data_IF_467146050869
#
_entry.id   IF_467146050869
#
_cell.length_a   1.000
_cell.length_b   1.000
_cell.length_c   1.000
_cell.angle_alpha   90.00
_cell.angle_beta   90.00
_cell.angle_gamma   90.00
#
_symmetry.space_group_name_H-M   'P 1'
#
loop_
_entity.id
_entity.type
_entity.pdbx_description
1 polymer ?
#
# COMPACT_ATOMS: atom_id res chain seq x y z
N UNK A 1 -35.69 10.44 -13.15
CA UNK A 1 -34.22 10.76 -13.24
C UNK A 1 -34.10 10.14 -11.99
N UNK A 2 -33.48 9.36 -10.97
CA UNK A 2 -33.13 8.88 -9.54
C UNK A 2 -32.57 9.91 -9.26
N UNK A 3 -33.09 10.70 -7.78
CA UNK A 3 -32.42 11.62 -6.83
C UNK A 3 -32.52 10.98 -5.55
N UNK A 4 -31.09 11.31 -4.69
CA UNK A 4 -30.94 10.88 -3.31
C UNK A 4 -30.51 11.88 -2.94
N UNK A 5 -31.44 12.39 -1.98
CA UNK A 5 -30.91 13.43 -1.14
C UNK A 5 -30.34 14.72 -2.31
N UNK A 6 -29.17 15.33 -2.08
CA UNK A 6 -28.05 15.97 -2.58
C UNK A 6 -28.04 15.59 -3.78
N UNK A 7 -27.90 14.57 -4.39
CA UNK A 7 -27.43 13.80 -5.77
C UNK A 7 -28.55 13.59 -6.70
N UNK A 8 -27.94 13.44 -8.02
CA UNK A 8 -29.05 13.10 -9.05
C UNK A 8 -28.18 12.69 -10.23
N UNK A 9 -28.76 11.12 -9.96
CA UNK A 9 -27.97 10.18 -11.26
C UNK A 9 -28.26 10.72 -12.74
N UNK A 10 -27.13 10.36 -13.17
CA UNK A 10 -27.00 11.25 -15.10
C UNK A 10 -27.14 10.01 -15.90
N UNK A 11 -25.85 8.91 -15.99
CA UNK A 11 -25.93 8.04 -16.73
C UNK A 11 -25.45 6.46 -15.83
N UNK A 12 -25.88 5.78 -16.32
CA UNK A 12 -25.69 4.23 -15.79
C UNK A 12 -24.64 3.39 -16.43
N UNK A 13 -23.84 3.43 -15.15
CA UNK A 13 -22.23 3.07 -15.76
C UNK A 13 -22.00 1.34 -15.49
N UNK A 14 -22.75 0.48 -14.68
CA UNK A 14 -23.18 -0.50 -15.42
C UNK A 14 -24.31 -1.18 -14.01
N UNK A 15 -24.70 -2.34 -14.75
CA UNK A 15 -26.08 -3.00 -13.66
C UNK A 15 -25.70 -4.80 -13.70
N UNK A 16 -26.06 -4.88 -12.53
CA UNK A 16 -26.28 -6.51 -12.18
C UNK A 16 -27.29 -7.06 -11.45
N UNK A 17 -27.54 -8.14 -11.09
CA UNK A 17 -29.18 -8.25 -10.82
C UNK A 17 -29.11 -7.63 -9.42
N UNK A 18 -28.14 -7.70 -8.67
CA UNK A 18 -28.53 -6.90 -7.24
C UNK A 18 -28.25 -5.30 -6.75
N UNK A 19 -27.40 -4.59 -8.23
CA UNK A 19 -27.07 -3.55 -7.78
C UNK A 19 -27.16 -2.89 -9.18
N UNK A 20 -27.23 -1.26 -9.63
CA UNK A 20 -26.75 -0.63 -10.61
C UNK A 20 -26.12 0.43 -10.15
N UNK A 21 -25.06 0.83 -11.04
CA UNK A 21 -23.96 2.22 -10.77
C UNK A 21 -24.53 2.81 -11.82
N UNK A 22 -24.56 4.11 -11.37
CA UNK A 22 -24.99 5.86 -11.83
C UNK A 22 -23.39 6.87 -11.88
N UNK A 23 -23.15 6.99 -12.52
CA UNK A 23 -22.28 8.73 -12.32
C UNK A 23 -23.59 9.55 -11.80
N UNK A 24 -23.11 10.53 -11.03
CA UNK A 24 -23.57 11.41 -10.55
C UNK A 24 -23.21 12.14 -10.12
N UNK A 25 -24.11 13.68 -9.81
CA UNK A 25 -23.51 14.94 -9.70
C UNK A 25 -24.42 15.39 -8.43
N UNK A 26 -23.58 16.03 -7.61
CA UNK A 26 -23.95 16.80 -6.63
C UNK A 26 -24.92 18.05 -6.64
N UNK A 27 -26.08 18.55 -6.12
CA UNK A 27 -26.99 19.54 -6.92
C UNK A 27 -26.31 20.68 -6.64
N UNK A 28 -25.89 21.28 -5.62
CA UNK A 28 -25.13 22.22 -4.90
C UNK A 28 -23.79 22.64 -5.65
N UNK A 29 -22.75 21.77 -5.53
CA UNK A 29 -21.47 21.90 -5.87
C UNK A 29 -21.01 21.81 -7.43
N UNK A 30 -22.01 20.89 -8.31
CA UNK A 30 -22.07 20.21 -9.19
C UNK A 30 -20.66 19.08 -9.30
N UNK A 31 -20.32 18.54 -8.43
CA UNK A 31 -19.04 17.90 -8.31
C UNK A 31 -19.95 16.51 -8.65
N UNK A 32 -18.60 15.53 -9.40
CA UNK A 32 -19.19 14.53 -10.22
C UNK A 32 -19.24 13.17 -8.79
N UNK A 33 -19.84 12.61 -9.00
CA UNK A 33 -19.49 11.23 -8.18
C UNK A 33 -19.99 10.14 -8.44
N UNK A 34 -19.91 8.68 -8.18
CA UNK A 34 -20.80 7.23 -8.08
C UNK A 34 -21.93 7.03 -7.44
N UNK A 35 -22.45 6.78 -7.53
CA UNK A 35 -24.24 5.83 -7.20
C UNK A 35 -24.08 4.73 -7.20
N UNK A 36 -23.38 3.81 -6.32
CA UNK A 36 -23.78 2.41 -6.26
C UNK A 36 -25.47 1.99 -5.49
N UNK A 37 -26.59 1.74 -6.29
CA UNK A 37 -27.70 1.22 -5.63
C UNK A 37 -27.74 -0.19 -5.62
N UNK A 38 -28.31 -0.76 -4.35
CA UNK A 38 -28.43 -2.10 -4.05
C UNK A 38 -29.62 -2.16 -4.04
N UNK A 39 -30.94 -3.21 -4.00
CA UNK A 39 -31.79 -3.80 -4.11
C UNK A 39 -31.58 -5.01 -3.09
N UNK A 40 -31.70 -4.66 -1.43
CA UNK A 40 -31.70 -4.93 -0.53
C UNK A 40 -32.58 -6.76 -0.63
N UNK A 41 -33.96 -6.32 -1.26
CA UNK A 41 -34.95 -7.74 -1.18
C UNK A 41 -34.36 -8.51 -2.31
N UNK A 42 -33.33 -8.21 -3.54
CA UNK A 42 -32.99 -9.30 -4.27
C UNK A 42 -31.21 -10.01 -3.68
N UNK A 43 -31.21 -9.16 -2.31
CA UNK A 43 -29.71 -9.94 -1.85
C UNK A 43 -30.23 -11.30 -0.99
N UNK A 44 -29.24 -12.47 -1.19
CA UNK A 44 -29.16 -13.56 0.21
C UNK A 44 -28.61 -13.07 1.14
N UNK A 45 -28.52 -13.76 2.32
CA UNK A 45 -27.62 -13.55 3.60
C UNK A 45 -26.30 -13.05 3.03
N UNK A 46 -25.35 -14.27 2.73
CA UNK A 46 -24.08 -13.93 1.95
C UNK A 46 -24.08 -12.85 1.29
N UNK A 47 -24.74 -12.03 0.50
CA UNK A 47 -24.48 -10.81 -0.53
C UNK A 47 -24.74 -9.92 0.90
N UNK A 48 -25.78 -10.19 1.35
CA UNK A 48 -26.41 -8.77 2.20
C UNK A 48 -25.03 -8.67 3.82
N UNK A 49 -24.33 -10.11 3.76
CA UNK A 49 -22.92 -9.95 4.57
C UNK A 49 -21.95 -9.42 3.67
N UNK A 50 -21.92 -9.22 2.65
CA UNK A 50 -21.01 -9.08 1.59
C UNK A 50 -20.88 -6.98 1.98
N UNK A 51 -22.27 -6.48 1.72
CA UNK A 51 -22.73 -5.09 1.07
C UNK A 51 -22.48 -4.75 2.88
N UNK A 52 -22.61 -5.62 3.92
CA UNK A 52 -22.38 -4.79 5.11
C UNK A 52 -20.94 -4.55 5.35
N UNK A 53 -19.90 -5.48 5.40
CA UNK A 53 -18.62 -5.40 5.05
C UNK A 53 -18.27 -4.51 4.69
N UNK A 54 -18.12 -4.12 3.21
CA UNK A 54 -17.90 -3.34 2.46
C UNK A 54 -18.46 -1.71 3.16
N UNK A 55 -19.54 -1.59 3.46
CA UNK A 55 -20.16 -0.57 3.86
C UNK A 55 -19.48 -0.15 5.21
N UNK A 56 -19.41 -1.38 6.13
CA UNK A 56 -18.45 -1.19 7.39
C UNK A 56 -16.92 -0.36 7.03
N UNK A 57 -16.66 -0.95 6.57
CA UNK A 57 -14.76 -0.50 6.38
C UNK A 57 -14.94 0.48 5.74
N UNK A 58 -15.63 1.02 4.10
CA UNK A 58 -15.20 2.27 3.44
C UNK A 58 -16.21 3.26 4.76
N UNK A 59 -17.07 3.24 5.59
CA UNK A 59 -17.13 4.17 6.59
C UNK A 59 -16.27 4.54 7.18
N UNK A 60 -15.37 3.48 7.80
CA UNK A 60 -14.14 3.32 8.44
C UNK A 60 -13.05 4.25 8.47
N UNK A 61 -13.26 4.38 6.89
CA UNK A 61 -11.68 4.96 6.60
C UNK A 61 -11.55 5.98 5.38
N UNK A 62 -10.79 6.81 5.60
CA UNK A 62 -10.28 7.84 4.55
C UNK A 62 -9.22 8.23 4.40
N UNK A 63 -8.44 7.73 3.53
CA UNK A 63 -7.03 7.62 3.04
C UNK A 63 -6.93 7.55 1.11
N UNK A 64 -5.93 8.31 0.58
CA UNK A 64 -5.92 8.79 -0.49
C UNK A 64 -5.88 7.44 -1.52
N UNK A 65 -5.44 6.35 -1.02
CA UNK A 65 -5.54 5.60 -2.21
C UNK A 65 -6.28 4.69 -1.98
N UNK A 66 -7.81 4.88 -1.08
CA UNK A 66 -8.77 4.04 -0.91
C UNK A 66 -10.05 4.87 -1.34
N UNK A 67 -10.89 4.37 -2.58
CA UNK A 67 -12.07 5.09 -2.75
C UNK A 67 -12.94 5.50 -1.67
N UNK A 68 -13.39 6.91 -1.45
CA UNK A 68 -14.10 7.09 -0.36
C UNK A 68 -15.57 7.22 -0.52
N UNK A 69 -15.92 6.60 0.57
CA UNK A 69 -17.31 7.13 0.94
C UNK A 69 -17.60 8.07 1.02
N UNK A 70 -18.47 8.86 0.77
CA UNK A 70 -19.01 10.22 0.60
C UNK A 70 -20.59 10.27 1.24
N UNK A 71 -20.97 10.15 0.83
CA UNK A 71 -22.34 9.47 1.58
C UNK A 71 -22.94 8.23 1.23
N UNK A 72 -24.17 7.97 2.45
CA UNK A 72 -24.79 6.99 2.51
C UNK A 72 -26.47 7.13 2.88
N UNK A 73 -27.48 6.37 1.94
CA UNK A 73 -28.63 6.31 2.25
C UNK A 73 -29.20 5.10 2.14
N UNK A 74 -30.13 4.70 3.27
CA UNK A 74 -30.95 3.45 3.65
C UNK A 74 -32.29 3.26 3.96
N UNK A 75 -33.12 2.69 3.12
CA UNK A 75 -34.44 1.97 3.20
C UNK A 75 -34.57 1.28 3.54
N UNK A 76 -35.80 0.51 3.97
CA UNK A 76 -36.29 -0.70 4.03
C UNK A 76 -35.77 -1.54 2.50
N UNK A 77 -35.95 -1.19 1.33
CA UNK A 77 -35.77 -1.93 0.57
C UNK A 77 -34.52 -1.76 -0.27
N UNK A 78 -33.72 -0.12 0.04
CA UNK A 78 -32.61 0.36 -0.98
C UNK A 78 -31.86 0.27 -0.39
N UNK A 79 -30.27 0.43 0.16
CA UNK A 79 -29.14 0.78 -0.17
C UNK A 79 -28.47 1.77 -1.09
N UNK A 80 -28.15 2.95 -0.61
CA UNK A 80 -27.36 3.49 -1.85
C UNK A 80 -26.06 3.95 -0.92
N UNK A 81 -24.91 3.66 -2.16
CA UNK A 81 -23.86 4.56 -1.59
C UNK A 81 -23.41 5.09 -2.47
N UNK A 82 -23.09 6.75 -2.14
CA UNK A 82 -22.18 7.67 -3.16
C UNK A 82 -20.71 7.54 -2.51
N UNK A 83 -19.88 7.17 -3.79
CA UNK A 83 -18.74 7.44 -3.85
C UNK A 83 -17.86 8.40 -4.61
N UNK A 84 -17.11 8.73 -4.01
CA UNK A 84 -15.73 9.18 -5.12
C UNK A 84 -15.73 9.19 -6.69
N UNK A 85 -16.00 10.27 -7.27
CA UNK A 85 -15.16 9.69 -8.68
C UNK A 85 -13.91 10.28 -9.06
N UNK A 86 -13.35 9.14 -9.86
CA UNK A 86 -12.21 9.23 -10.64
C UNK A 86 -12.02 9.40 -11.74
N UNK A 87 -11.92 10.74 -12.30
CA UNK A 87 -11.64 10.72 -13.70
C UNK A 87 -10.76 10.62 -14.50
N UNK A 88 -9.69 9.91 -13.95
CA UNK A 88 -8.62 9.22 -14.64
C UNK A 88 -8.89 7.59 -15.28
N UNK A 89 -10.37 7.38 -14.66
CA UNK A 89 -10.88 6.10 -15.13
C UNK A 89 -10.47 5.00 -14.78
N UNK A 90 -10.21 3.28 -15.06
CA UNK A 90 -9.43 2.29 -14.78
C UNK A 90 -7.71 1.96 -14.59
N UNK A 91 -7.17 1.51 -14.32
CA UNK A 91 -5.43 1.77 -14.56
C UNK A 91 -5.31 0.66 -15.88
N UNK A 92 -6.58 -0.47 -15.49
CA UNK A 92 -7.07 -1.27 -16.91
C UNK A 92 -7.19 -0.78 -17.86
N UNK A 93 -8.13 0.70 -17.94
CA UNK A 93 -8.00 1.32 -19.28
C UNK A 93 -6.38 2.02 -19.58
N UNK A 94 -6.28 2.03 -18.32
CA UNK A 94 -4.78 3.47 -18.69
C UNK A 94 -3.83 2.41 -19.66
N UNK A 95 -3.55 1.17 -18.96
CA UNK A 95 -2.65 -0.11 -19.52
C UNK A 95 -3.04 -0.18 -20.96
N UNK A 96 -4.19 -0.25 -21.01
CA UNK A 96 -4.77 -0.72 -22.60
C UNK A 96 -4.42 0.45 -23.70
N UNK A 97 -4.43 1.80 -22.64
CA UNK A 97 -4.14 3.26 -23.67
C UNK A 97 -2.42 3.54 -24.38
N UNK A 98 -2.23 3.13 -23.32
CA UNK A 98 -0.47 3.31 -23.35
C UNK A 98 -0.07 1.71 -22.99
N UNK A 99 0.25 1.44 -23.25
CA UNK A 99 0.79 -0.39 -23.29
C UNK A 99 1.57 -0.46 -21.43
N UNK A 100 2.88 -0.64 -22.04
CA UNK A 100 3.21 -1.05 -20.91
C UNK A 100 3.85 -0.14 -20.22
N UNK A 101 3.93 0.30 -18.95
CA UNK A 101 4.44 1.64 -17.81
C UNK A 101 5.80 1.19 -17.52
N UNK A 102 6.57 2.64 -17.66
CA UNK A 102 7.46 2.26 -17.52
C UNK A 102 7.83 2.27 -16.00
N UNK A 103 9.57 1.85 -15.63
CA UNK A 103 9.48 1.13 -14.58
C UNK A 103 9.65 1.79 -13.11
N UNK A 104 10.12 3.35 -13.74
CA UNK A 104 9.99 4.51 -12.16
C UNK A 104 8.61 4.95 -11.94
N UNK A 105 7.52 4.97 -12.90
CA UNK A 105 6.17 5.05 -13.13
C UNK A 105 5.38 3.84 -12.22
N UNK A 106 5.68 3.00 -12.31
CA UNK A 106 5.12 1.16 -12.19
C UNK A 106 5.69 1.33 -10.29
N UNK A 107 6.97 2.02 -10.35
CA UNK A 107 7.65 1.48 -8.68
C UNK A 107 6.26 2.69 -8.00
N UNK A 108 6.52 4.17 -8.65
CA UNK A 108 5.24 5.11 -7.94
C UNK A 108 4.23 4.78 -7.95
N UNK A 109 3.35 4.12 -8.37
CA UNK A 109 1.85 3.21 -8.52
C UNK A 109 2.00 1.73 -7.23
N UNK A 110 2.75 1.42 -7.04
CA UNK A 110 3.46 0.43 -6.41
C UNK A 110 3.08 0.55 -5.11
N UNK A 111 3.92 2.54 -4.41
CA UNK A 111 3.98 2.59 -3.54
C UNK A 111 2.30 3.26 -3.10
N UNK A 112 1.32 3.58 -3.86
CA UNK A 112 0.56 4.13 -3.68
C UNK A 112 -0.44 3.05 -3.16
N UNK A 113 -0.67 1.55 -4.38
CA UNK A 113 -1.40 0.69 -3.82
C UNK A 113 -0.95 -0.16 -2.77
N UNK A 114 0.47 0.08 -2.51
CA UNK A 114 0.82 -0.99 -1.02
C UNK A 114 0.15 0.09 0.00
N UNK A 115 0.19 1.62 -0.11
CA UNK A 115 -0.05 2.49 1.01
C UNK A 115 -2.07 2.13 1.54
N UNK A 116 -2.68 2.06 0.39
CA UNK A 116 -3.76 1.61 0.27
C UNK A 116 -3.98 -0.13 0.81
N UNK A 117 -3.37 -0.56 0.77
CA UNK A 117 -3.19 -2.22 1.30
C UNK A 117 -2.77 -2.31 2.18
N UNK A 118 -1.58 -2.07 2.73
CA UNK A 118 -1.40 -1.73 4.22
C UNK A 118 -2.69 -1.01 5.27
N UNK A 119 -3.45 -0.38 4.70
CA UNK A 119 -4.97 0.16 5.91
C UNK A 119 -5.83 -1.10 5.63
N UNK A 120 -5.87 -1.66 4.65
CA UNK A 120 -6.99 -2.82 4.49
C UNK A 120 -6.28 -3.48 4.97
N UNK A 121 -5.29 -4.48 4.80
CA UNK A 121 -4.47 -5.61 5.60
C UNK A 121 -4.75 -5.26 7.37
N UNK A 122 -4.23 -3.94 7.76
CA UNK A 122 -4.14 -3.73 8.88
C UNK A 122 -5.80 -3.13 9.85
N UNK A 123 -6.79 -3.21 8.61
CA UNK A 123 -8.30 -3.22 9.51
C UNK A 123 -8.67 -4.91 9.14
N UNK A 124 -7.86 -5.39 8.91
CA UNK A 124 -8.30 -7.36 8.78
C UNK A 124 -9.03 -7.09 7.87
N UNK A 125 -9.10 -6.97 6.66
CA UNK A 125 -9.60 -6.43 5.58
C UNK A 125 -8.87 -7.55 4.50
N UNK A 126 -9.89 -8.31 3.73
CA UNK A 126 -8.83 -8.85 2.47
C UNK A 126 -9.66 -8.90 0.98
N UNK A 127 -9.09 -8.06 0.29
CA UNK A 127 -9.81 -7.38 -1.11
C UNK A 127 -10.49 -8.73 -1.59
N UNK A 128 -9.45 -9.69 -1.97
CA UNK A 128 -9.93 -11.44 -2.57
C UNK A 128 -10.43 -10.75 -4.53
N UNK A 129 -10.31 -9.64 -4.95
CA UNK A 129 -10.82 -9.30 -6.38
C UNK A 129 -9.92 -7.76 -7.09
N UNK A 130 -8.63 -7.80 -6.40
CA UNK A 130 -7.33 -6.91 -6.71
C UNK A 130 -7.00 -7.43 -8.10
N UNK A 131 -7.39 -6.19 -9.18
CA UNK A 131 -7.15 -6.06 -10.28
C UNK A 131 -7.31 -4.65 -11.23
N UNK A 132 -6.25 -4.46 -12.05
CA UNK A 132 -6.75 -3.00 -12.67
C UNK A 132 -7.52 -2.30 -13.10
N UNK A 133 -8.74 -3.23 -13.00
CA UNK A 133 -10.52 -2.69 -13.66
C UNK A 133 -10.58 -2.10 -11.67
N UNK A 134 -10.61 -2.59 -10.31
CA UNK A 134 -10.57 -2.34 -9.18
C UNK A 134 -9.44 -1.63 -8.97
N UNK A 135 -8.53 -0.49 -9.39
CA UNK A 135 -7.50 0.48 -9.05
C UNK A 135 -7.97 1.24 -10.31
N UNK A 136 -8.52 2.52 -9.46
CA UNK A 136 -9.11 3.67 -10.00
C UNK A 136 -8.19 4.94 -10.39
N UNK A 137 -7.85 5.78 -10.91
CA UNK A 137 -7.23 6.96 -11.82
C UNK A 137 -7.97 8.06 -11.41
N UNK A 138 -7.09 9.13 -10.23
CA UNK A 138 -7.80 10.36 -10.08
C UNK A 138 -6.73 11.23 -10.27
N UNK A 139 -6.63 12.71 -11.33
CA UNK A 139 -6.08 14.01 -11.83
C UNK A 139 -5.17 13.05 -12.88
N UNK A 140 -4.48 14.27 -12.79
CA UNK A 140 -3.92 13.88 -14.60
C UNK A 140 -2.03 14.02 -14.59
N UNK A 141 -1.42 13.81 -15.73
CA UNK A 141 -0.21 14.06 -15.87
C UNK A 141 0.66 13.35 -14.87
N UNK A 142 2.03 14.21 -13.60
CA UNK A 142 2.54 13.34 -12.73
C UNK A 142 1.94 13.05 -11.14
N UNK A 143 0.43 14.02 -11.34
CA UNK A 143 0.35 13.99 -10.22
C UNK A 143 -1.08 12.82 -10.17
N UNK A 144 -0.94 11.92 -10.68
CA UNK A 144 -2.01 10.45 -10.49
C UNK A 144 -2.07 9.60 -9.48
N UNK A 145 -3.17 9.94 -8.88
CA UNK A 145 -3.72 8.82 -7.42
C UNK A 145 -4.16 7.70 -7.62
N UNK A 146 -3.92 6.76 -7.39
CA UNK A 146 -4.33 5.89 -7.65
C UNK A 146 -5.29 5.19 -6.03
N UNK A 147 -6.73 4.67 -6.64
CA UNK A 147 -7.35 4.47 -5.61
C UNK A 147 -7.82 2.67 -5.68
N UNK A 148 -7.66 2.16 -4.40
CA UNK A 148 -8.01 0.64 -4.51
C UNK A 148 -9.70 1.34 -4.17
N UNK A 149 -10.29 -0.02 -5.32
CA UNK A 149 -12.15 0.71 -5.48
C UNK A 149 -12.60 -0.97 -5.29
N UNK A 150 -13.78 -1.17 -5.05
CA UNK A 150 -14.85 -2.42 -5.33
C UNK A 150 -14.50 -3.46 -4.51
N UNK A 151 -14.75 -2.89 -2.72
CA UNK A 151 -14.81 -4.15 -1.86
C UNK A 151 -15.86 -5.13 -1.53
N UNK A 152 -16.96 -5.50 -2.97
CA UNK A 152 -18.32 -6.26 -2.86
C UNK A 152 -17.50 -7.52 -2.55
N UNK A 153 -16.20 -8.26 -3.02
CA UNK A 153 -16.45 -9.33 -2.25
C UNK A 153 -15.06 -9.48 -1.53
N UNK A 154 -14.44 -8.18 -0.16
CA UNK A 154 -14.10 -8.24 0.42
C UNK A 154 -14.51 -9.19 1.77
N UNK A 155 -13.84 -9.07 2.29
CA UNK A 155 -14.30 -10.11 3.94
C UNK A 155 -13.17 -9.65 5.37
N UNK A 156 -13.66 -9.65 6.47
CA UNK A 156 -13.10 -9.52 7.58
C UNK A 156 -12.80 -10.83 7.90
N UNK A 157 -11.00 -11.20 8.03
CA UNK A 157 -10.37 -12.23 8.19
C UNK A 157 -9.39 -12.07 9.52
N UNK A 158 -9.53 -12.39 10.95
CA UNK A 158 -9.13 -12.35 12.14
C UNK A 158 -7.88 -12.57 11.91
N UNK A 159 -6.49 -12.18 12.55
CA UNK A 159 -5.12 -13.26 12.74
C UNK A 159 -5.33 -14.56 12.72
N UNK A 160 -4.57 -15.66 12.23
CA UNK A 160 -4.65 -16.70 12.23
C UNK A 160 -6.11 -17.83 11.71
N UNK A 161 -6.71 -17.20 11.35
CA UNK A 161 -8.06 -17.74 10.34
C UNK A 161 -7.76 -17.93 9.13
N UNK A 162 -8.36 -18.39 8.28
CA UNK A 162 -8.56 -18.91 6.37
C UNK A 162 -9.73 -18.40 6.08
N UNK A 163 -9.96 -18.29 4.89
CA UNK A 163 -10.76 -18.20 3.89
C UNK A 163 -11.02 -19.51 3.09
N UNK A 164 -11.81 -19.60 2.69
CA UNK A 164 -12.20 -20.84 1.53
C UNK A 164 -13.11 -20.70 0.25
N UNK A 165 -13.73 -19.78 0.55
CA UNK A 165 -14.60 -19.81 -0.93
C UNK A 165 -13.86 -19.29 -1.93
N UNK A 166 -13.37 -19.88 -2.96
CA UNK A 166 -12.84 -19.22 -4.37
C UNK A 166 -14.06 -18.38 -5.39
N UNK A 167 -13.55 -17.05 -5.22
CA UNK A 167 -13.52 -15.78 -5.52
C UNK A 167 -12.63 -14.77 -6.53
N UNK A 168 -13.29 -14.41 -7.07
CA UNK A 168 -12.27 -13.53 -7.79
C UNK A 168 -11.87 -13.14 -9.34
N UNK A 169 -11.02 -12.55 -9.34
CA UNK A 169 -10.62 -12.75 -11.14
C UNK A 169 -9.34 -13.64 -11.71
N UNK A 170 -9.86 -14.66 -12.65
CA UNK A 170 -8.90 -15.77 -12.87
C UNK A 170 -7.42 -15.15 -12.72
N UNK A 171 -7.13 -14.21 -13.71
CA UNK A 171 -5.72 -14.12 -13.97
C UNK A 171 -5.32 -13.07 -13.11
N UNK A 172 -5.44 -13.28 -11.91
CA UNK A 172 -4.93 -12.66 -10.62
C UNK A 172 -5.32 -13.47 -9.56
N UNK A 173 -5.97 -14.18 -9.74
CA UNK A 173 -6.06 -15.29 -8.42
C UNK A 173 -5.18 -15.77 -8.09
N UNK A 174 -4.58 -16.57 -6.91
CA UNK A 174 -3.40 -16.96 -6.22
C UNK A 174 -3.61 -18.55 -6.37
N UNK A 175 -2.68 -18.92 -6.41
CA UNK A 175 -2.85 -20.76 -6.51
C UNK A 175 -3.23 -21.35 -5.87
N UNK A 176 -3.30 -21.27 -4.07
CA UNK A 176 -3.88 -21.96 -3.62
C UNK A 176 -5.34 -21.48 -3.65
N UNK A 177 -5.85 -19.94 -4.00
CA UNK A 177 -7.42 -19.79 -4.29
C UNK A 177 -8.14 -20.58 -5.74
N UNK A 178 -7.15 -20.84 -6.55
CA UNK A 178 -7.58 -21.59 -7.93
C UNK A 178 -7.57 -23.29 -7.48
N UNK A 179 -6.81 -23.53 -6.47
CA UNK A 179 -6.76 -25.09 -5.98
C UNK A 179 -7.67 -25.35 -5.04
N UNK A 180 -8.79 -24.27 -4.55
CA UNK A 180 -9.59 -24.73 -2.90
C UNK A 180 -9.23 -24.86 -1.92
N UNK A 181 -7.78 -24.32 -1.61
CA UNK A 181 -7.04 -23.80 -0.52
C UNK A 181 -7.58 -23.24 0.23
N UNK A 182 -7.28 -23.56 1.54
CA UNK A 182 -7.10 -22.17 2.48
C UNK A 182 -6.22 -21.50 2.45
N UNK A 183 -6.54 -19.89 2.51
CA UNK A 183 -6.00 -18.27 2.14
C UNK A 183 -6.04 -17.66 3.12
N UNK A 184 -5.16 -16.49 3.19
CA UNK A 184 -5.45 -15.26 4.04
C UNK A 184 -4.70 -13.64 3.20
N UNK A 185 -4.26 -12.97 4.04
CA UNK A 185 -4.16 -12.02 3.18
C UNK A 185 -3.35 -11.69 2.24
N UNK A 186 -2.56 -12.54 1.87
CA UNK A 186 -1.33 -13.20 0.73
C UNK A 186 -1.97 -13.24 -0.58
N UNK A 187 -3.11 -13.67 -0.47
CA UNK A 187 -3.75 -13.95 -1.84
C UNK A 187 -3.84 -12.74 -2.68
N UNK A 188 -3.92 -11.44 -1.54
CA UNK A 188 -4.10 -10.05 -2.37
C UNK A 188 -2.69 -9.59 -2.86
N UNK A 189 -1.60 -9.96 -1.73
CA UNK A 189 -0.10 -9.67 -2.60
C UNK A 189 0.04 -10.31 -4.05
N UNK A 190 -0.70 -11.77 -4.21
CA UNK A 190 -0.31 -12.48 -5.60
C UNK A 190 -1.26 -11.87 -6.49
N UNK A 191 -2.01 -11.38 -6.31
CA UNK A 191 -2.98 -10.38 -7.32
C UNK A 191 -2.21 -8.88 -7.39
N UNK A 192 -1.75 -8.16 -6.26
CA UNK A 192 -0.63 -7.28 -6.48
C UNK A 192 0.58 -7.33 -7.58
N UNK A 193 1.19 -8.72 -7.22
CA UNK A 193 2.36 -9.12 -8.48
C UNK A 193 1.85 -9.15 -9.60
N UNK A 194 0.52 -9.89 -9.92
CA UNK A 194 0.36 -9.93 -10.97
C UNK A 194 0.08 -8.57 -11.84
N UNK A 195 -0.85 -7.67 -11.01
CA UNK A 195 -0.64 -6.13 -11.55
C UNK A 195 0.59 -5.62 -11.57
N UNK A 196 1.54 -5.87 -10.83
CA UNK A 196 2.90 -5.27 -11.15
C UNK A 196 3.62 -5.86 -12.50
N UNK A 197 3.17 -6.97 -12.59
CA UNK A 197 3.92 -7.55 -13.68
C UNK A 197 3.05 -7.47 -15.08
N UNK A 198 1.61 -7.16 -15.24
CA UNK A 198 1.01 -6.31 -15.94
C UNK A 198 0.97 -4.86 -16.41
N UNK A 199 1.36 -4.47 -15.03
CA UNK A 199 1.55 -3.06 -15.67
C UNK A 199 3.45 -2.75 -16.72
N UNK A 200 4.39 -3.86 -16.15
CA UNK A 200 5.66 -3.61 -16.62
C UNK A 200 5.56 -4.61 -18.45
N UNK A 201 4.30 -5.60 -18.55
CA UNK A 201 4.56 -6.20 -19.45
C UNK A 201 3.62 -6.02 -20.74
N UNK A 202 2.45 -5.28 -20.23
CA UNK A 202 1.28 -4.63 -20.97
C UNK A 202 0.24 -5.92 -20.50
N UNK A 203 0.38 -7.28 -20.40
CA UNK A 203 -0.65 -8.08 -20.04
C UNK A 203 -0.60 -9.03 -18.36
N UNK A 204 -1.09 -9.73 -18.73
CA UNK A 204 -1.45 -10.45 -17.17
C UNK A 204 -0.36 -11.83 -16.98
N UNK A 205 0.46 -12.28 -16.10
CA UNK A 205 1.43 -12.88 -16.61
C UNK A 205 1.08 -14.50 -16.80
N UNK A 206 -0.24 -14.80 -16.04
CA UNK A 206 -0.89 -16.19 -16.56
C UNK A 206 -2.41 -16.02 -16.55
N UNK A 207 -2.34 -16.21 -18.58
CA UNK A 207 -3.99 -15.98 -19.10
C UNK A 207 -4.16 -18.11 -19.35
N UNK A 208 -5.30 -17.71 -19.51
CA UNK A 208 -6.31 -19.41 -19.82
C UNK A 208 -7.49 -19.50 -20.31
N UNK A 209 -8.48 -20.12 -20.91
CA UNK A 209 -9.52 -20.15 -21.63
C UNK A 209 -10.39 -20.25 -19.88
N UNK A 210 -9.89 -21.25 -18.91
CA UNK A 210 -10.21 -21.42 -17.68
C UNK A 210 -9.39 -21.43 -16.38
N UNK A 211 -10.20 -21.60 -15.11
CA UNK A 211 -9.31 -21.56 -13.88
C UNK A 211 -8.13 -22.87 -13.97
N UNK A 212 -8.59 -23.84 -14.96
CA UNK A 212 -7.86 -25.10 -15.07
C UNK A 212 -6.56 -24.47 -15.75
N UNK A 213 -6.72 -23.97 -17.13
CA UNK A 213 -5.73 -23.90 -17.39
C UNK A 213 -5.04 -22.55 -16.57
N UNK A 214 -5.42 -21.48 -16.60
CA UNK A 214 -4.61 -20.95 -15.46
C UNK A 214 -3.65 -21.34 -14.60
N UNK A 215 -4.25 -22.32 -13.65
CA UNK A 215 -3.37 -22.82 -12.56
C UNK A 215 -2.26 -23.68 -13.20
N UNK A 216 -2.70 -24.80 -14.41
CA UNK A 216 -1.90 -25.53 -15.11
C UNK A 216 -0.55 -24.42 -15.73
N UNK A 217 -0.61 -23.30 -15.79
CA UNK A 217 -0.06 -22.73 -16.56
C UNK A 217 1.17 -21.61 -15.43
N UNK A 218 0.06 -21.51 -14.49
CA UNK A 218 0.80 -21.34 -12.94
C UNK A 218 2.09 -22.19 -12.51
N UNK A 219 1.57 -23.18 -12.41
CA UNK A 219 2.30 -24.45 -12.14
C UNK A 219 3.40 -25.12 -13.10
N UNK A 220 3.23 -24.79 -14.39
CA UNK A 220 4.17 -25.17 -15.12
C UNK A 220 5.66 -24.02 -15.75
N UNK A 221 5.05 -22.81 -15.45
CA UNK A 221 6.20 -21.93 -14.97
C UNK A 221 7.18 -22.16 -14.07
N UNK A 222 8.54 -22.11 -14.92
CA UNK A 222 9.91 -22.36 -14.09
C UNK A 222 10.17 -20.69 -14.04
N UNK A 223 10.01 -19.74 -14.46
CA UNK A 223 10.23 -18.04 -14.61
C UNK A 223 8.99 -17.63 -14.89
N UNK A 224 9.02 -15.92 -13.92
CA UNK A 224 8.00 -15.33 -14.62
C UNK A 224 8.16 -15.25 -16.70
N UNK A 225 7.40 -15.01 -16.75
CA UNK A 225 6.99 -15.03 -18.03
C UNK A 225 7.08 -13.71 -18.95
N UNK A 226 7.86 -13.18 -18.15
CA UNK A 226 8.33 -11.43 -19.43
C UNK A 226 9.26 -12.06 -20.49
N UNK A 227 8.26 -11.11 -21.46
CA UNK A 227 9.38 -11.39 -22.62
C UNK A 227 11.07 -11.15 -22.56
N UNK A 228 11.97 -11.57 -23.16
CA UNK A 228 13.39 -11.52 -23.14
C UNK A 228 13.77 -10.14 -23.69
N UNK A 229 13.04 -9.33 -24.39
CA UNK A 229 13.70 -7.91 -24.48
C UNK A 229 13.38 -7.02 -23.57
N UNK A 230 12.06 -7.18 -22.73
CA UNK A 230 11.33 -6.64 -21.07
C UNK A 230 12.49 -7.10 -20.40
N UNK A 231 12.68 -8.37 -20.23
CA UNK A 231 13.72 -8.65 -18.82
C UNK A 231 15.17 -7.90 -18.99
N UNK A 232 15.86 -8.06 -20.16
CA UNK A 232 16.44 -7.23 -20.77
C UNK A 232 16.90 -5.85 -19.88
N UNK A 233 15.87 -5.20 -20.26
CA UNK A 233 15.60 -3.76 -20.03
C UNK A 233 15.74 -3.47 -18.65
N UNK A 234 14.83 -4.87 -17.50
CA UNK A 234 14.71 -4.67 -15.87
C UNK A 234 15.40 -4.12 -14.73
N UNK A 235 15.73 -3.47 -14.03
CA UNK A 235 16.36 -3.43 -13.26
C UNK A 235 16.21 -4.52 -12.13
N UNK A 236 16.79 -5.42 -11.93
CA UNK A 236 17.11 -6.92 -10.63
C UNK A 236 16.00 -6.65 -9.89
N UNK A 237 16.14 -5.63 -8.69
CA UNK A 237 14.85 -5.74 -8.25
C UNK A 237 13.57 -5.95 -8.22
N UNK A 238 13.18 -5.05 -9.22
CA UNK A 238 12.08 -5.27 -9.92
C UNK A 238 11.29 -6.47 -10.22
N UNK A 239 12.36 -7.09 -10.79
CA UNK A 239 12.03 -9.19 -11.30
C UNK A 239 12.25 -9.39 -9.74
N UNK A 240 12.61 -9.18 -8.73
CA UNK A 240 13.10 -9.73 -7.69
C UNK A 240 11.69 -9.87 -7.03
N UNK A 241 10.98 -8.10 -6.61
CA UNK A 241 10.08 -8.24 -5.87
C UNK A 241 8.73 -8.60 -6.83
N UNK A 242 8.75 -8.28 -7.77
CA UNK A 242 7.26 -9.16 -8.96
C UNK A 242 7.45 -11.23 -8.42
N UNK A 243 8.52 -12.04 -8.73
CA UNK A 243 9.15 -13.00 -8.32
C UNK A 243 8.51 -13.62 -6.88
N UNK A 244 8.61 -12.33 -5.82
CA UNK A 244 8.22 -12.83 -4.59
C UNK A 244 6.85 -12.46 -4.39
N UNK A 245 6.41 -12.19 -5.21
CA UNK A 245 4.84 -11.52 -4.76
C UNK A 245 3.94 -12.72 -5.73
N UNK A 246 4.72 -13.24 -6.87
CA UNK A 246 4.07 -14.13 -7.48
C UNK A 246 4.60 -15.61 -7.35
N UNK A 247 5.05 -16.03 -5.88
CA UNK A 247 5.78 -17.34 -4.99
C UNK A 247 4.50 -18.51 -5.21
N UNK A 248 4.71 -18.98 -6.13
CA UNK A 248 4.15 -20.45 -6.32
C UNK A 248 3.76 -20.86 -4.24
N UNK A 249 4.24 -21.24 -3.43
CA UNK A 249 4.05 -21.56 -2.77
C UNK A 249 3.70 -20.45 -1.76
N UNK A 250 2.53 -19.96 -0.90
CA UNK A 250 1.90 -18.98 -0.47
C UNK A 250 2.62 -18.89 1.08
N UNK A 251 3.15 -19.29 1.69
CA UNK A 251 4.20 -19.32 2.73
C UNK A 251 5.01 -18.31 2.11
N UNK A 252 5.41 -18.27 1.53
CA UNK A 252 7.11 -17.52 0.82
C UNK A 252 6.55 -16.32 0.07
N UNK A 253 5.31 -16.13 -0.41
CA UNK A 253 4.74 -14.71 -1.02
C UNK A 253 5.27 -13.80 0.21
N UNK A 254 5.58 -12.52 -0.30
CA UNK A 254 5.86 -11.50 0.07
C UNK A 254 4.65 -10.99 1.21
N UNK A 255 4.58 -10.68 2.16
CA UNK A 255 3.64 -9.87 2.94
C UNK A 255 3.48 -8.68 2.51
N UNK A 256 2.54 -7.53 3.08
CA UNK A 256 2.04 -6.18 3.21
C UNK A 256 3.28 -5.45 4.18
N UNK A 257 4.22 -6.85 5.04
CA UNK A 257 5.03 -6.12 5.70
C UNK A 257 6.21 -6.31 5.35
N UNK A 258 6.86 -6.97 4.15
CA UNK A 258 7.68 -7.00 3.77
C UNK A 258 7.71 -5.82 2.30
N UNK A 259 6.78 -5.54 1.85
CA UNK A 259 6.34 -4.61 0.59
C UNK A 259 7.99 -3.54 0.79
N UNK A 260 8.40 -3.30 -0.01
CA UNK A 260 9.65 -2.73 -0.50
C UNK A 260 9.22 -1.45 -0.87
N UNK A 261 8.85 -0.82 -1.77
CA UNK A 261 8.31 0.16 -1.94
C UNK A 261 7.40 1.11 -1.16
N UNK A 262 7.06 0.38 -0.01
CA UNK A 262 6.70 1.35 1.47
C UNK A 262 8.05 1.65 2.10
N UNK A 263 9.19 1.75 1.57
CA UNK A 263 10.25 2.12 2.23
C UNK A 263 10.38 1.37 3.71
N UNK A 264 10.57 0.50 4.02
CA UNK A 264 10.72 -0.25 5.58
C UNK A 264 11.72 -0.69 5.74
N UNK A 265 12.38 -0.20 7.07
CA UNK A 265 13.49 -0.50 7.68
C UNK A 265 13.08 -1.73 8.62
N UNK A 266 13.66 -3.27 8.22
CA UNK A 266 13.40 -4.04 9.01
C UNK A 266 15.41 -4.62 9.84
N UNK A 267 14.98 -5.25 10.65
CA UNK A 267 15.87 -5.88 11.46
C UNK A 267 17.71 -4.78 11.53
N UNK A 268 17.50 -3.90 11.92
CA UNK A 268 18.29 -2.84 12.24
C UNK A 268 18.94 -3.13 13.74
N UNK A 269 19.63 -4.28 13.76
CA UNK A 269 20.28 -4.59 14.98
C UNK A 269 21.15 -3.03 15.24
N UNK A 270 20.86 -2.60 16.35
CA UNK A 270 21.34 -1.04 16.64
C UNK A 270 21.91 -1.64 18.12
N UNK A 271 23.49 -1.56 18.20
CA UNK A 271 24.28 -2.31 19.62
C UNK A 271 24.01 -1.08 20.58
N UNK A 272 23.94 -1.06 21.70
CA UNK A 272 23.63 -0.11 22.90
C UNK A 272 25.36 -0.37 23.35
N UNK A 273 25.84 1.00 22.98
CA UNK A 273 27.08 0.57 24.19
C UNK A 273 26.74 1.43 25.73
N UNK A 274 27.13 0.25 26.87
CA UNK A 274 26.87 0.53 28.07
C UNK A 274 26.23 1.88 28.05
N UNK A 275 25.01 1.60 28.55
CA UNK A 275 24.25 2.55 29.23
C UNK A 275 23.84 2.33 30.80
N UNK A 276 24.40 3.73 31.88
CA UNK A 276 24.54 3.07 33.32
C UNK A 276 22.79 3.87 33.38
N UNK A 277 21.99 2.60 33.93
CA UNK A 277 20.83 2.66 34.51
C UNK A 277 20.86 3.25 36.13
N UNK A 278 21.10 4.47 36.64
CA UNK A 278 20.80 4.96 37.58
C UNK A 278 19.07 4.37 38.32
N UNK A 279 19.31 2.98 38.75
CA UNK A 279 18.43 2.83 39.88
C UNK A 279 19.27 3.44 41.25
N UNK A 280 18.96 4.07 42.02
CA UNK A 280 19.53 4.70 43.16
C UNK A 280 19.39 3.51 43.96
N UNK A 281 20.43 2.80 43.84
CA UNK A 281 21.85 2.04 45.03
C UNK A 281 22.93 0.95 44.55
N UNK A 282 22.84 1.11 42.59
CA UNK A 282 23.49 -0.28 42.55
C UNK A 282 23.44 -0.36 40.62
N UNK A 283 24.57 0.65 40.10
CA UNK A 283 24.60 0.91 38.95
C UNK A 283 25.65 -0.10 37.84
N UNK A 284 24.39 -1.06 37.68
CA UNK A 284 25.30 -1.83 36.98
C UNK A 284 25.17 -1.46 35.26
N UNK A 285 26.43 -1.98 34.49
CA UNK A 285 26.51 -1.80 33.35
C UNK A 285 26.24 -2.75 32.30
N UNK A 286 24.99 -3.04 31.70
CA UNK A 286 24.65 -3.91 30.61
C UNK A 286 24.97 -3.45 29.22
N UNK A 287 25.13 -4.51 28.56
CA UNK A 287 25.10 -4.33 26.82
C UNK A 287 23.64 -4.63 26.42
N UNK A 288 22.99 -4.10 26.03
CA UNK A 288 21.44 -4.34 25.37
C UNK A 288 21.55 -4.00 23.81
N UNK A 289 20.87 -4.91 22.86
CA UNK A 289 21.35 -5.40 21.90
C UNK A 289 19.43 -4.86 21.56
N UNK A 290 19.06 -3.46 21.01
CA UNK A 290 17.87 -3.13 20.62
C UNK A 290 17.48 -3.52 18.96
N UNK A 291 15.98 -4.23 18.58
CA UNK A 291 15.41 -4.31 17.70
C UNK A 291 15.10 -3.24 17.26
N UNK A 292 15.12 -2.58 16.27
CA UNK A 292 14.35 -1.29 15.95
C UNK A 292 13.62 -1.61 14.79
N UNK A 293 11.98 -2.11 14.83
CA UNK A 293 11.35 -1.95 13.49
C UNK A 293 11.00 -0.59 13.14
N UNK A 294 10.64 -0.28 12.46
CA UNK A 294 10.39 1.09 11.31
C UNK A 294 9.88 1.42 10.27
N UNK A 295 9.02 2.54 9.87
CA UNK A 295 8.98 2.84 8.71
C UNK A 295 10.10 4.23 8.43
N UNK A 296 10.32 4.16 7.40
CA UNK A 296 11.38 5.36 6.58
C UNK A 296 11.16 5.62 5.43
N UNK A 297 9.87 6.30 5.21
CA UNK A 297 9.49 7.16 4.17
C UNK A 297 10.99 7.66 4.05
N UNK A 298 11.11 7.23 2.78
CA UNK A 298 11.78 8.45 1.98
C UNK A 298 10.83 9.04 0.83
N UNK A 299 10.24 10.33 0.73
CA UNK A 299 9.86 10.73 -0.77
C UNK A 299 11.25 10.98 -1.27
N UNK A 300 11.74 9.41 -2.13
CA UNK A 300 12.27 10.24 -3.29
C UNK A 300 11.92 10.34 -4.23
N UNK A 301 10.96 11.67 -3.66
CA UNK A 301 10.32 12.23 -5.00
C UNK A 301 11.39 13.37 -5.41
N UNK A 302 12.43 13.04 -6.20
CA UNK A 302 12.91 14.10 -7.73
C UNK A 302 14.46 13.33 -6.70
N UNK A 303 15.50 13.01 -7.48
CA UNK A 303 16.83 12.67 -7.76
C UNK A 303 18.19 12.63 -7.35
N UNK A 304 17.69 11.45 -6.18
CA UNK A 304 19.35 11.21 -5.39
C UNK A 304 18.80 9.73 -5.50
N UNK A 305 19.38 8.73 -5.89
CA UNK A 305 21.01 7.62 -5.48
C UNK A 305 21.64 8.33 -4.28
N UNK A 306 20.90 8.09 -3.10
CA UNK A 306 21.69 8.55 -1.92
C UNK A 306 22.66 7.40 -1.84
N UNK A 307 24.35 7.70 -1.98
CA UNK A 307 25.21 6.83 -1.70
C UNK A 307 24.84 5.93 -0.03
N UNK A 308 25.26 4.80 -0.39
CA UNK A 308 24.73 3.83 0.58
C UNK A 308 25.33 4.32 2.24
N UNK A 309 26.82 4.50 2.23
CA UNK A 309 27.45 5.02 3.29
C UNK A 309 26.56 6.70 4.19
N UNK A 310 26.04 6.97 2.93
CA UNK A 310 25.11 8.32 3.14
C UNK A 310 23.46 7.95 4.14
N UNK A 311 23.00 6.60 3.21
CA UNK A 311 22.20 6.05 3.69
C UNK A 311 21.96 5.43 5.34
N UNK A 312 23.22 4.76 5.33
CA UNK A 312 23.73 4.53 6.83
C UNK A 312 24.34 5.20 7.89
N UNK A 313 24.40 6.35 7.27
CA UNK A 313 24.29 7.69 8.47
C UNK A 313 23.63 8.47 8.56
N UNK A 314 22.58 8.23 7.74
CA UNK A 314 20.94 8.97 8.43
C UNK A 314 19.68 7.71 8.81
N UNK A 315 20.15 6.28 8.70
CA UNK A 315 19.81 5.23 9.40
C UNK A 315 19.75 5.24 11.05
N UNK A 316 21.64 5.94 10.67
CA UNK A 316 21.97 6.02 12.42
C UNK A 316 21.19 7.52 13.66
N UNK A 317 21.10 8.47 12.47
CA UNK A 317 20.62 9.31 13.27
C UNK A 317 19.07 9.11 13.77
N UNK A 318 18.26 8.68 12.60
CA UNK A 318 16.92 8.23 12.98
C UNK A 318 16.83 7.12 14.00
N UNK A 319 17.90 6.32 14.44
CA UNK A 319 17.80 4.79 15.20
C UNK A 319 18.37 5.71 16.44
N UNK A 320 18.88 7.07 16.16
CA UNK A 320 19.24 7.48 17.59
C UNK A 320 18.43 8.11 18.01
N UNK A 321 17.44 9.25 17.15
CA UNK A 321 16.15 9.47 17.71
C UNK A 321 15.01 8.85 18.18
N UNK A 322 14.68 7.58 17.51
CA UNK A 322 14.32 6.73 17.84
C UNK A 322 14.05 6.46 19.40
N UNK A 323 15.84 5.69 19.66
CA UNK A 323 16.18 5.60 20.99
C UNK A 323 15.85 6.78 21.98
N UNK A 324 15.93 7.67 22.09
CA UNK A 324 15.76 8.69 22.65
C UNK A 324 14.69 8.75 23.29
N UNK A 325 13.27 9.03 22.34
CA UNK A 325 12.13 8.49 22.56
C UNK A 325 11.68 7.51 23.50
N UNK A 326 12.31 6.21 23.04
CA UNK A 326 11.80 5.20 23.57
C UNK A 326 12.36 5.33 25.18
N UNK A 327 13.42 4.92 25.20
CA UNK A 327 14.13 5.03 26.53
C UNK A 327 13.78 6.41 27.64
N UNK A 328 13.68 7.83 27.20
CA UNK A 328 13.31 8.86 27.55
C UNK A 328 14.55 9.40 28.00
N UNK A 329 16.01 8.60 27.61
CA UNK A 329 16.99 8.85 27.68
C UNK A 329 17.53 10.42 26.88
N UNK A 330 17.66 11.48 27.57
CA UNK A 330 17.70 12.54 26.41
C UNK A 330 18.46 12.85 25.15
N UNK A 331 18.12 12.91 24.00
CA UNK A 331 19.16 12.84 22.56
C UNK A 331 20.34 13.47 22.81
N UNK A 332 20.75 14.65 23.06
CA UNK A 332 22.04 15.14 23.48
C UNK A 332 22.79 14.35 24.15
N UNK A 333 22.18 13.35 25.08
CA UNK A 333 23.28 12.57 25.81
C UNK A 333 24.00 11.36 24.85
N UNK A 334 23.01 11.13 24.04
CA UNK A 334 23.20 9.73 23.35
C UNK A 334 23.89 9.99 22.19
N UNK A 335 24.19 11.51 21.76
CA UNK A 335 24.78 11.74 20.36
C UNK A 335 26.25 12.20 20.85
N UNK A 336 26.18 12.60 22.32
CA UNK A 336 27.66 13.70 23.09
C UNK A 336 28.91 12.06 22.94
N UNK A 337 28.37 11.19 22.70
CA UNK A 337 29.36 10.24 23.03
C UNK A 337 29.49 9.07 21.95
N UNK A 338 29.79 9.47 20.61
CA UNK A 338 29.76 8.95 19.16
C UNK A 338 30.75 9.66 18.44
N UNK A 339 31.32 9.07 17.31
CA UNK A 339 31.85 9.65 16.00
C UNK A 339 30.72 10.60 15.13
N UNK A 340 29.71 10.85 15.79
CA UNK A 340 27.84 11.18 15.41
C UNK A 340 27.80 12.84 15.57
N UNK A 341 28.51 13.67 16.18
CA UNK A 341 28.44 15.06 16.29
C UNK A 341 29.58 15.15 14.89
N UNK A 342 30.83 14.41 14.57
CA UNK A 342 31.64 14.96 13.56
C UNK A 342 30.85 14.24 12.02
N UNK A 343 30.19 13.84 12.02
CA UNK A 343 29.37 12.76 10.97
C UNK A 343 28.12 14.01 11.23
N UNK A 344 27.21 14.07 11.64
CA UNK A 344 26.38 15.08 12.00
C UNK A 344 26.89 16.55 11.21
N UNK A 345 27.82 17.02 11.95
CA UNK A 345 28.62 18.16 11.38
C UNK A 345 29.11 18.53 9.73
N UNK A 346 29.42 17.14 9.46
CA UNK A 346 30.03 16.78 7.95
C UNK A 346 28.99 16.75 7.25
N UNK A 347 27.49 16.21 7.94
CA UNK A 347 26.50 16.33 6.61
C UNK A 347 26.08 17.58 6.57
N UNK A 348 26.07 18.23 7.83
CA UNK A 348 25.40 19.54 8.02
C UNK A 348 26.26 20.59 6.81
N UNK A 349 27.61 20.52 7.26
CA UNK A 349 28.50 21.17 6.13
C UNK A 349 28.25 20.78 4.58
N UNK A 350 28.06 19.58 4.45
CA UNK A 350 27.32 19.09 2.81
C UNK A 350 25.93 19.78 2.71
N UNK A 351 25.05 19.43 3.44
CA UNK A 351 24.02 19.83 3.74
C UNK A 351 23.89 21.41 3.49
N UNK A 352 24.32 21.87 3.50
CA UNK A 352 24.48 23.85 3.33
C UNK A 352 23.75 23.98 2.40
N UNK A 353 23.34 23.54 1.21
CA UNK A 353 23.07 23.35 -0.43
C UNK A 353 22.14 22.85 -0.67
N UNK A 354 21.21 21.89 0.22
CA UNK A 354 19.86 21.20 -0.20
C UNK A 354 19.08 21.31 0.89
N UNK A 355 18.02 22.08 0.70
CA UNK A 355 16.44 22.10 1.06
C UNK A 355 15.84 21.02 1.85
N UNK A 356 16.40 19.97 1.34
CA UNK A 356 15.82 18.31 1.31
C UNK A 356 16.21 18.12 3.12
N UNK A 357 16.96 18.35 3.21
CA UNK A 357 17.65 17.65 4.83
C UNK A 357 16.48 18.97 5.63
N UNK A 358 16.35 19.60 5.91
CA UNK A 358 15.99 20.58 6.88
C UNK A 358 14.31 20.57 6.37
N UNK A 359 13.52 20.03 5.60
CA UNK A 359 12.41 19.65 5.07
C UNK A 359 12.31 18.46 6.14
N UNK A 360 13.42 17.10 5.98
CA UNK A 360 13.45 15.61 6.63
C UNK A 360 13.78 16.09 8.03
N UNK A 361 14.16 17.25 8.58
CA UNK A 361 14.07 17.11 10.06
C UNK A 361 12.88 18.21 11.14
N UNK A 362 12.32 18.34 10.00
CA UNK A 362 10.86 19.49 10.58
C UNK A 362 10.19 18.06 10.34
N UNK A 363 9.73 16.98 9.14
CA UNK A 363 8.82 15.80 9.23
C UNK A 363 8.88 15.11 10.23
N UNK A 364 10.05 14.90 11.24
CA UNK A 364 10.49 14.20 12.25
C UNK A 364 10.59 14.99 13.87
N UNK A 365 9.40 16.01 13.58
CA UNK A 365 9.09 17.20 14.59
C UNK A 365 10.07 16.82 16.06
N UNK A 366 11.26 17.24 15.55
CA UNK A 366 12.31 16.98 16.28
C UNK A 366 12.37 18.57 17.26
N UNK A 367 11.84 18.47 18.33
CA UNK A 367 11.62 19.87 19.57
C UNK A 367 13.07 21.00 19.18
N UNK A 368 12.75 22.73 19.60
CA UNK A 368 13.40 23.35 19.18
C UNK A 368 14.62 23.40 20.07
N UNK A 369 14.83 22.81 20.80
CA UNK A 369 15.86 22.67 21.98
C UNK A 369 17.21 21.73 21.41
N UNK A 370 17.27 20.74 20.22
CA UNK A 370 17.77 20.29 19.45
C UNK A 370 18.72 20.82 18.55
N UNK A 371 17.98 22.08 18.30
CA UNK A 371 18.19 23.54 16.90
C UNK A 371 19.18 24.33 18.00
N UNK A 372 18.92 24.04 19.00
CA UNK A 372 20.45 25.19 20.45
C UNK A 372 21.21 24.58 20.76
N UNK A 373 21.51 23.34 20.58
CA UNK A 373 23.10 22.87 20.48
C UNK A 373 23.72 23.45 19.47
N UNK A 374 24.78 24.06 20.31
CA UNK A 374 25.55 25.38 19.68
C UNK A 374 25.89 25.28 18.32
N UNK A 375 25.64 25.55 17.17
CA UNK A 375 26.77 26.19 16.10
C UNK A 375 27.87 26.84 16.72
N UNK A 376 28.90 26.12 16.40
CA UNK A 376 30.69 26.55 16.37
C UNK A 376 31.27 26.05 15.35
#
# INVERSE_FOLDING_TARGET
>A
MMMLDDYIAKSKLSESLTSTVWLAKHKLTGEEAVMKCFDLSKLNRNLRDCLNNELEFLSSVDHPNIIRLLHVSQDDDFLVMVLEYCDGGTLSSYIQRYGRVEEDIAKRFMKQIGAGLEIIHDNHIIHRDLKPENILIDGSGDDLVLKIADFSLARKLHPGKYLETVCGSPFYMAPEVLQFQRYNEKADMWSVGAILFELLHGYPPFRGNNNVQVLRNIKSSTALPFSRLILQQMHPDCIDVCSRLLSINPAATLGIEDFPFLGRIKNSRVWVKDTTFSSRQHGTRERKVATINGRLQFDLSQDAYLPQRLLENLMYIYNTIEMARVTGVPTSYLISRGESIKVLSQLLRKAKQKTWFFQMLRSWNLNKELMKVQLF
#
